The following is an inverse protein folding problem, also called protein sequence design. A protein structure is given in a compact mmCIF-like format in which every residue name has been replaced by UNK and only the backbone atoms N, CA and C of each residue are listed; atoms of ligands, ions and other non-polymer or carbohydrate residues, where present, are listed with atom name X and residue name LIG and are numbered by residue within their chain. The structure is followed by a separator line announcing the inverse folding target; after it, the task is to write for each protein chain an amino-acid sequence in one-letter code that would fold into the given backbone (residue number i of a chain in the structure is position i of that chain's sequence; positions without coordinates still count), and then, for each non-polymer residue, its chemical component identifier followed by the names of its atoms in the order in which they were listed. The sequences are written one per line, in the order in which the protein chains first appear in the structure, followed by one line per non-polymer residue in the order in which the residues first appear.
data_IF_036422229903
#
_entry.id   IF_036422229903
#
_cell.length_a   1.000
_cell.length_b   1.000
_cell.length_c   1.000
_cell.angle_alpha   90.00
_cell.angle_beta   90.00
_cell.angle_gamma   90.00
#
_symmetry.space_group_name_H-M   'P 1'
#
loop_
_entity.id
_entity.type
_entity.pdbx_description
1 polymer ?
#
# COMPACT_ATOMS: atom_id res chain seq x y z
N UNK A 1 5.55 14.71 -14.45
CA UNK A 1 6.26 14.27 -16.07
C UNK A 1 5.97 14.77 -16.81
N UNK A 2 4.54 14.29 -17.12
CA UNK A 2 3.62 14.52 -18.34
C UNK A 2 4.17 15.98 -18.92
N UNK A 3 3.62 17.07 -18.56
CA UNK A 3 3.95 18.24 -18.86
C UNK A 3 5.84 19.10 -18.93
N UNK A 4 6.13 18.13 -18.68
CA UNK A 4 7.71 18.00 -19.07
C UNK A 4 8.66 17.80 -19.48
N UNK A 5 7.79 16.35 -20.27
CA UNK A 5 8.04 14.97 -21.39
C UNK A 5 7.23 14.90 -22.10
N UNK A 6 6.55 15.84 -23.17
CA UNK A 6 5.08 15.95 -23.84
C UNK A 6 5.43 14.75 -24.96
N UNK A 7 5.99 13.92 -24.99
CA UNK A 7 6.75 13.50 -26.53
C UNK A 7 6.72 11.41 -25.55
N UNK A 8 6.72 11.79 -24.23
CA UNK A 8 6.37 10.53 -23.66
C UNK A 8 5.23 10.19 -23.23
N UNK A 9 4.99 8.55 -23.99
CA UNK A 9 3.41 8.32 -23.40
C UNK A 9 3.84 7.20 -22.12
N UNK A 10 2.91 7.57 -21.23
CA UNK A 10 2.80 6.66 -19.97
C UNK A 10 1.55 5.63 -19.78
N UNK A 11 1.94 4.41 -20.23
CA UNK A 11 1.23 3.37 -20.07
C UNK A 11 1.09 2.93 -18.11
N UNK A 12 -0.04 3.38 -17.11
CA UNK A 12 0.08 2.98 -15.66
C UNK A 12 -1.05 1.85 -15.19
N UNK A 13 -0.18 0.59 -14.84
CA UNK A 13 -1.10 -0.50 -14.64
C UNK A 13 -1.16 -0.47 -12.91
N UNK A 14 -2.48 -0.87 -12.15
CA UNK A 14 -2.26 -0.74 -11.23
C UNK A 14 -2.85 -2.00 -10.35
N UNK A 15 -1.73 -3.23 -9.99
CA UNK A 15 -1.61 -4.46 -9.43
C UNK A 15 -1.66 -4.26 -7.58
N UNK A 16 -1.74 -6.09 -7.36
CA UNK A 16 -0.52 -6.06 -6.39
C UNK A 16 0.46 -6.49 -6.36
N UNK A 17 1.59 -6.05 -5.44
CA UNK A 17 2.88 -6.12 -5.48
C UNK A 17 2.98 -7.45 -5.74
N UNK A 18 2.67 -8.39 -5.58
CA UNK A 18 2.91 -9.37 -5.56
C UNK A 18 2.69 -10.37 -7.37
N UNK A 19 1.74 -9.22 -7.46
CA UNK A 19 1.71 -9.33 -9.38
C UNK A 19 2.68 -8.94 -9.92
N UNK A 20 3.08 -7.50 -9.84
CA UNK A 20 4.06 -6.73 -10.27
C UNK A 20 5.66 -7.39 -10.38
N UNK A 21 5.49 -8.21 -8.93
CA UNK A 21 6.97 -8.56 -8.71
C UNK A 21 6.95 -9.76 -9.59
N UNK A 22 5.81 -10.75 -9.81
CA UNK A 22 6.16 -11.83 -10.36
C UNK A 22 6.95 -11.95 -11.67
N UNK A 23 7.66 -13.14 -12.23
CA UNK A 23 7.75 -13.05 -13.49
C UNK A 23 7.19 -12.50 -14.81
N UNK A 24 5.82 -12.41 -14.82
CA UNK A 24 5.23 -12.15 -16.29
C UNK A 24 4.43 -10.63 -16.07
N UNK A 25 4.56 -9.78 -14.72
CA UNK A 25 4.60 -8.68 -14.08
C UNK A 25 5.93 -7.76 -14.84
N UNK A 26 7.02 -8.58 -14.27
CA UNK A 26 8.24 -7.83 -14.69
C UNK A 26 8.20 -8.09 -16.05
N UNK A 27 8.15 -8.79 -17.11
CA UNK A 27 7.86 -8.95 -18.56
C UNK A 27 7.36 -8.02 -19.03
N UNK A 28 6.60 -7.14 -18.29
CA UNK A 28 5.39 -6.62 -18.65
C UNK A 28 5.47 -5.32 -18.38
N UNK A 29 6.14 -4.72 -17.81
CA UNK A 29 6.34 -3.19 -17.26
C UNK A 29 8.13 -2.85 -17.54
N UNK A 30 8.27 -1.78 -17.94
CA UNK A 30 9.62 -1.08 -17.56
C UNK A 30 10.03 -0.64 -16.25
N UNK A 31 9.13 0.13 -15.83
CA UNK A 31 9.56 0.34 -14.28
C UNK A 31 8.24 -0.16 -13.59
N UNK A 32 8.67 -0.54 -12.14
CA UNK A 32 7.71 -1.23 -10.82
C UNK A 32 7.70 -0.28 -9.73
N UNK A 33 6.79 0.43 -9.33
CA UNK A 33 6.23 0.61 -8.03
C UNK A 33 5.83 -0.73 -7.23
N UNK A 34 6.61 -0.99 -5.99
CA UNK A 34 6.25 -2.28 -5.24
C UNK A 34 6.38 -1.91 -3.94
N UNK A 35 5.50 -2.56 -3.33
CA UNK A 35 5.39 -2.40 -1.37
C UNK A 35 6.83 -3.50 -1.09
N UNK A 36 7.22 -2.99 -0.06
CA UNK A 36 8.20 -4.25 0.41
C UNK A 36 7.74 -4.35 2.50
N UNK A 37 7.31 -5.62 2.01
CA UNK A 37 7.17 -5.93 3.47
C UNK A 37 7.94 -6.03 4.92
N UNK A 38 9.11 -5.97 4.07
CA UNK A 38 10.47 -5.47 5.44
C UNK A 38 11.38 -4.85 4.84
N UNK A 39 11.45 -3.44 5.09
CA UNK A 39 12.11 -2.38 4.02
C UNK A 39 13.71 -2.47 4.71
N UNK A 40 14.07 -3.23 5.78
CA UNK A 40 15.38 -3.42 6.15
C UNK A 40 15.96 -4.35 5.61
N UNK A 41 15.25 -5.46 5.44
CA UNK A 41 15.86 -6.82 4.34
C UNK A 41 16.06 -6.10 2.90
N UNK A 42 15.81 -5.73 2.10
CA UNK A 42 15.55 -5.64 0.61
C UNK A 42 15.60 -3.82 0.68
N UNK A 43 17.38 -3.38 0.28
CA UNK A 43 17.42 -2.17 0.69
C UNK A 43 18.17 -1.53 -0.72
N UNK A 44 18.32 -2.20 -1.69
CA UNK A 44 18.79 -2.14 -3.11
C UNK A 44 17.96 -1.56 -3.96
N UNK A 45 16.60 -1.45 -3.94
CA UNK A 45 15.83 -0.65 -4.50
C UNK A 45 14.46 0.58 -3.98
N UNK A 46 14.93 0.17 -3.00
CA UNK A 46 13.63 1.32 -1.79
C UNK A 46 14.07 2.79 -1.71
N UNK A 47 13.22 3.26 -2.18
CA UNK A 47 13.08 4.72 -2.26
C UNK A 47 12.16 5.37 -1.32
N UNK A 48 11.77 4.94 -0.29
CA UNK A 48 10.74 5.52 0.42
C UNK A 48 10.58 4.32 1.62
N UNK A 49 10.49 4.50 3.04
CA UNK A 49 9.65 3.65 3.90
C UNK A 49 8.70 4.86 4.91
N UNK A 50 7.43 3.94 4.92
CA UNK A 50 6.17 4.43 5.30
C UNK A 50 5.67 3.95 6.86
N UNK A 51 5.40 4.47 7.62
CA UNK A 51 4.62 3.64 8.69
C UNK A 51 3.20 3.10 8.23
N UNK A 52 2.66 2.22 8.80
CA UNK A 52 1.42 1.42 8.80
C UNK A 52 0.61 2.35 9.65
N UNK A 53 -0.77 2.58 9.38
CA UNK A 53 -1.51 3.27 10.54
C UNK A 53 -2.66 2.02 10.13
N UNK A 54 -3.56 1.94 11.05
CA UNK A 54 -4.79 1.71 11.31
C UNK A 54 -5.96 2.66 10.48
N UNK A 55 -6.62 2.50 9.98
CA UNK A 55 -7.67 4.23 9.57
C UNK A 55 -9.47 3.34 9.61
N UNK A 56 -10.26 4.13 10.18
CA UNK A 56 -11.77 4.18 10.32
C UNK A 56 -12.24 5.51 9.53
N UNK A 57 -13.52 5.70 8.93
CA UNK A 57 -14.02 6.38 8.78
C UNK A 57 -14.29 7.49 10.17
N UNK A 58 -15.07 8.72 10.07
CA UNK A 58 -15.04 9.16 11.27
C UNK A 58 -15.75 9.14 12.64
N UNK A 59 -17.09 8.42 12.42
CA UNK A 59 -18.16 7.66 12.85
C UNK A 59 -17.71 6.55 13.51
N UNK A 60 -16.82 5.69 13.17
CA UNK A 60 -16.30 4.75 13.19
C UNK A 60 -16.40 4.37 15.33
N UNK A 61 -16.74 3.96 15.79
CA UNK A 61 -16.54 3.32 16.75
C UNK A 61 -15.18 1.78 17.38
N UNK A 62 -14.22 2.31 17.27
CA UNK A 62 -12.76 2.04 17.18
C UNK A 62 -13.31 1.33 19.23
N UNK A 63 -14.14 1.33 19.91
CA UNK A 63 -14.08 0.44 21.14
C UNK A 63 -15.25 -0.26 21.39
N UNK A 64 -16.00 -0.73 19.43
CA UNK A 64 -17.06 -1.58 19.70
C UNK A 64 -16.04 -2.97 20.31
N UNK A 65 -16.90 -3.80 20.80
CA UNK A 65 -16.71 -5.03 20.80
C UNK A 65 -16.33 -6.12 19.80
N UNK A 66 -14.82 -7.20 20.34
CA UNK A 66 -14.89 -8.04 19.11
C UNK A 66 -15.64 -8.73 18.50
N UNK A 67 -16.06 -9.02 17.04
CA UNK A 67 -14.48 -9.01 16.32
C UNK A 67 -14.06 -7.71 15.73
N UNK A 68 -13.04 -7.56 15.20
CA UNK A 68 -12.40 -6.29 14.58
C UNK A 68 -13.03 -6.39 13.31
N UNK A 69 -13.64 -5.46 12.36
CA UNK A 69 -14.40 -5.52 10.94
C UNK A 69 -13.35 -5.11 10.24
N UNK A 70 -12.57 -5.72 9.49
CA UNK A 70 -11.47 -5.56 8.54
C UNK A 70 -12.09 -5.64 7.19
N UNK A 71 -12.10 -4.04 6.11
CA UNK A 71 -12.14 -4.24 4.93
C UNK A 71 -10.97 -4.37 4.33
N UNK A 72 -10.43 -5.44 3.57
CA UNK A 72 -9.42 -5.05 2.92
C UNK A 72 -9.21 -5.35 1.19
N UNK A 73 -7.95 -5.41 0.79
CA UNK A 73 -7.88 -6.28 -0.55
C UNK A 73 -7.33 -7.59 -0.64
N UNK A 74 -7.74 -7.87 -2.03
CA UNK A 74 -7.91 -9.58 -2.23
C UNK A 74 -5.93 -10.04 -1.46
N UNK A 75 -6.04 -11.38 -1.40
CA UNK A 75 -5.16 -12.20 -1.01
C UNK A 75 -3.80 -12.05 -1.72
N UNK A 76 -2.44 -11.69 -1.17
CA UNK A 76 -1.33 -10.96 -1.46
C UNK A 76 -1.05 -9.68 -1.30
N UNK A 77 -2.03 -8.84 -0.61
CA UNK A 77 -2.04 -7.30 -0.28
C UNK A 77 -1.20 -7.53 0.95
N UNK A 78 0.11 -6.69 1.22
CA UNK A 78 0.67 -6.74 2.07
C UNK A 78 0.01 -5.59 3.05
N UNK A 79 -0.67 -4.84 3.02
CA UNK A 79 -1.78 -4.22 4.47
C UNK A 79 -2.53 -5.26 4.87
N UNK A 80 -3.15 -6.23 3.94
CA UNK A 80 -4.04 -7.27 4.76
C UNK A 80 -3.51 -7.88 5.38
N UNK A 81 -2.65 -8.59 4.85
CA UNK A 81 -1.55 -9.82 5.93
C UNK A 81 -0.79 -9.46 6.95
N UNK A 82 -0.30 -7.84 7.02
CA UNK A 82 -0.31 -6.93 8.41
C UNK A 82 -0.95 -6.85 9.46
N UNK A 83 -2.05 -6.43 8.82
CA UNK A 83 -3.11 -6.20 9.60
C UNK A 83 -3.60 -7.46 10.14
N UNK A 84 -3.75 -8.76 9.61
CA UNK A 84 -4.30 -9.93 9.99
C UNK A 84 -3.04 -10.97 10.61
N UNK A 85 -1.82 -10.66 10.35
CA UNK A 85 -0.80 -10.67 11.64
C UNK A 85 -0.22 -10.48 13.21
N UNK A 86 -0.84 -8.80 13.25
CA UNK A 86 -0.56 -8.15 14.57
C UNK A 86 -1.90 -8.58 15.26
N UNK A 87 -3.18 -8.71 14.86
CA UNK A 87 -4.57 -9.31 15.31
C UNK A 87 -4.31 -10.68 15.80
N UNK A 88 -3.98 -11.55 15.28
CA UNK A 88 -3.54 -13.47 15.53
C UNK A 88 -2.35 -13.37 16.54
N UNK A 89 -0.91 -11.70 16.34
CA UNK A 89 -0.40 -12.22 17.37
C UNK A 89 -0.68 -11.56 19.22
N UNK A 90 -1.96 -10.82 18.89
CA UNK A 90 -2.50 -10.51 20.21
C UNK A 90 -3.69 -11.50 20.87
N UNK A 91 -4.05 -12.45 20.07
CA UNK A 91 -5.03 -13.13 19.82
C UNK A 91 -6.44 -12.72 20.00
N UNK A 92 -6.50 -11.28 18.79
CA UNK A 92 -7.31 -10.35 19.45
C UNK A 92 -8.59 -10.97 17.84
N UNK A 93 -9.62 -11.08 17.84
CA UNK A 93 -10.94 -11.35 16.90
C UNK A 93 -10.74 -10.93 16.06
N UNK A 94 -11.28 -11.03 14.66
CA UNK A 94 -11.40 -9.96 13.40
C UNK A 94 -12.03 -10.88 12.47
N UNK A 95 -12.65 -10.13 11.40
CA UNK A 95 -13.05 -10.80 10.48
C UNK A 95 -13.37 -9.60 9.41
N UNK A 96 -13.34 -10.39 7.95
CA UNK A 96 -13.27 -9.49 7.23
C UNK A 96 -14.62 -9.06 6.81
N UNK A 97 -15.01 -8.24 6.57
CA UNK A 97 -16.62 -7.70 6.36
C UNK A 97 -16.91 -7.33 5.05
N UNK A 98 -15.62 -6.52 4.40
CA UNK A 98 -15.45 -6.26 2.86
C UNK A 98 -14.30 -6.52 1.94
N UNK A 99 -14.35 -7.19 0.72
CA UNK A 99 -12.83 -7.34 0.26
C UNK A 99 -13.21 -6.88 -0.99
N UNK A 100 -12.64 -5.86 -1.47
CA UNK A 100 -12.65 -5.35 -2.77
C UNK A 100 -10.81 -5.21 -2.85
N UNK A 101 -10.58 -4.76 -4.76
CA UNK A 101 -9.13 -4.35 -4.89
C UNK A 101 -9.18 -3.17 -5.23
N UNK A 102 -9.80 -2.86 -4.91
CA UNK A 102 -9.74 -0.91 -5.60
C UNK A 102 -9.99 0.12 -3.87
N UNK A 103 -8.95 0.95 -4.11
CA UNK A 103 -8.92 1.36 -2.99
C UNK A 103 -9.69 2.49 -2.83
N UNK A 104 -10.83 3.14 -3.87
CA UNK A 104 -11.91 3.84 -3.74
C UNK A 104 -13.16 3.05 -3.35
N UNK A 105 -13.62 1.73 -3.60
CA UNK A 105 -14.07 1.10 -2.76
C UNK A 105 -13.90 0.85 -1.35
N UNK A 106 -12.45 0.45 -1.40
CA UNK A 106 -11.96 0.87 0.12
C UNK A 106 -12.45 2.07 1.16
N UNK A 107 -11.96 3.00 0.73
CA UNK A 107 -12.65 4.02 1.01
C UNK A 107 -13.65 4.22 1.58
N UNK A 108 -14.70 3.87 0.28
CA UNK A 108 -16.10 4.41 0.53
C UNK A 108 -16.61 3.32 1.84
N UNK A 109 -16.25 1.84 1.67
CA UNK A 109 -16.70 1.24 2.78
C UNK A 109 -16.14 1.64 4.45
N UNK A 110 -14.96 2.19 4.23
CA UNK A 110 -14.45 2.99 5.51
C UNK A 110 -15.28 3.92 6.53
N UNK A 111 -15.58 5.09 5.15
CA UNK A 111 -16.28 6.32 5.17
C UNK A 111 -17.34 6.11 5.62
N UNK A 112 -18.37 4.94 5.04
CA UNK A 112 -19.83 4.36 5.31
C UNK A 112 -19.06 3.44 7.14
N UNK A 113 -18.51 3.32 7.42
CA UNK A 113 -18.58 2.80 9.45
C UNK A 113 -18.53 1.59 9.02
N UNK A 114 -18.29 0.79 7.91
CA UNK A 114 -17.87 -0.59 7.88
C UNK A 114 -17.67 -1.65 8.59
N UNK A 115 -16.19 -0.97 8.52
CA UNK A 115 -14.96 -1.48 9.39
C UNK A 115 -13.74 -0.62 9.54
N UNK A 116 -12.88 -1.20 9.95
CA UNK A 116 -11.55 -0.58 9.66
C UNK A 116 -10.28 -1.49 8.34
N UNK A 117 -9.60 0.05 8.29
CA UNK A 117 -8.74 -0.98 7.63
C UNK A 117 -7.25 -0.78 7.64
N UNK A 118 -5.77 -0.63 7.05
CA UNK A 118 -4.33 -0.50 7.01
C UNK A 118 -4.07 0.49 5.73
N UNK A 119 -3.67 1.26 6.33
CA UNK A 119 -3.00 2.22 4.91
C UNK A 119 -1.63 2.58 5.39
N UNK A 120 -0.89 2.96 4.35
CA UNK A 120 0.11 3.87 4.65
C UNK A 120 0.00 5.42 5.19
N UNK A 121 0.71 5.93 6.09
CA UNK A 121 0.29 6.74 6.97
C UNK A 121 0.25 7.93 5.89
N UNK A 122 1.25 8.03 4.84
CA UNK A 122 1.16 9.55 4.26
C UNK A 122 -0.17 9.27 2.57
N UNK A 123 -0.34 8.64 2.74
CA UNK A 123 -1.80 7.89 1.68
C UNK A 123 -3.19 8.52 2.49
N UNK A 124 -3.51 8.59 3.94
CA UNK A 124 -4.48 8.45 4.49
C UNK A 124 -4.95 9.83 4.14
N UNK A 125 -6.80 9.72 2.94
CA UNK A 125 -7.24 11.14 3.19
C UNK A 125 -7.50 11.71 4.18
N UNK A 126 -7.58 12.82 3.99
CA UNK A 126 -8.28 13.82 5.44
C UNK A 126 -9.69 13.63 5.61
N UNK A 127 -10.50 12.88 4.84
CA UNK A 127 -11.61 12.79 5.15
C UNK A 127 -11.97 11.32 6.44
N UNK A 128 -10.99 11.11 6.33
CA UNK A 128 -10.50 9.49 6.86
C UNK A 128 -9.71 9.71 8.58
N UNK A 129 -9.96 8.61 9.75
CA UNK A 129 -9.30 9.01 10.95
C UNK A 129 -8.67 7.63 10.93
N UNK A 130 -7.10 8.46 11.57
CA UNK A 130 -6.43 7.34 11.84
C UNK A 130 -6.59 7.08 13.33
N UNK A 131 -6.84 5.87 13.43
CA UNK A 131 -7.06 4.91 14.89
C UNK A 131 -5.42 4.84 15.79
N UNK A 132 -5.60 5.21 17.27
CA UNK A 132 -4.13 5.34 17.58
C UNK A 132 -3.67 4.28 18.21
N UNK A 133 -2.74 3.74 17.73
CA UNK A 133 -2.34 2.46 18.34
C UNK A 133 -2.21 2.37 19.94
N UNK A 134 -2.86 1.31 20.32
CA UNK A 134 -3.65 0.27 21.48
C UNK A 134 -3.37 -0.93 21.71
N UNK A 135 -3.81 -1.58 22.53
CA UNK A 135 -3.97 -3.32 22.99
C UNK A 135 -4.89 -3.82 21.61
N UNK A 136 -6.24 -3.33 20.70
CA UNK A 136 -6.72 -3.57 20.25
C UNK A 136 -6.34 -3.26 18.97
N UNK A 137 -5.48 -1.97 18.97
CA UNK A 137 -5.10 -2.09 17.57
C UNK A 137 -3.67 -1.18 17.37
N UNK A 138 -2.96 -2.63 17.58
CA UNK A 138 -1.34 -2.74 17.77
C UNK A 138 -0.32 -1.63 16.52
N UNK A 139 0.25 -1.19 17.10
CA UNK A 139 1.77 -0.46 16.21
C UNK A 139 1.20 -2.40 14.45
N UNK A 140 1.49 -1.24 14.01
CA UNK A 140 1.51 -2.07 12.28
C UNK A 140 3.17 -2.36 11.41
N UNK A 141 4.12 -1.02 12.29
CA UNK A 141 5.26 -0.68 11.80
C UNK A 141 5.70 -0.92 10.32
N UNK A 142 6.52 -0.46 9.61
CA UNK A 142 6.71 0.35 8.39
C UNK A 142 6.68 -0.96 7.34
N UNK A 143 6.44 -0.02 6.54
CA UNK A 143 6.18 -0.86 4.67
C UNK A 143 7.78 0.38 4.52
N UNK A 144 8.08 -0.63 2.77
CA UNK A 144 8.96 0.02 2.07
C UNK A 144 8.17 0.18 0.76
N UNK A 145 8.45 0.93 0.02
CA UNK A 145 8.40 1.51 -1.17
C UNK A 145 9.62 1.39 -1.95
N UNK A 146 9.65 0.63 -3.39
CA UNK A 146 10.60 0.04 -4.22
C UNK A 146 10.68 0.41 -5.51
N UNK A 147 11.70 1.11 -6.13
CA UNK A 147 11.25 1.17 -7.71
C UNK A 147 12.28 0.34 -8.18
N UNK A 148 11.58 -0.08 -9.26
CA UNK A 148 12.60 -1.39 -10.19
C UNK A 148 12.73 -0.47 -11.23
N UNK A 149 13.71 -1.00 -11.79
CA UNK A 149 13.89 -0.55 -13.07
C UNK A 149 14.39 -2.27 -13.82
N UNK A 150 13.27 -2.16 -14.25
CA UNK A 150 13.26 -3.82 -15.15
C UNK A 150 13.94 -3.77 -16.69
N UNK A 151 13.78 -2.76 -17.26
CA UNK A 151 15.04 -2.80 -18.44
C UNK A 151 16.56 -2.03 -17.98
N UNK A 152 16.83 -2.40 -17.08
CA UNK A 152 18.20 -1.38 -16.36
C UNK A 152 19.78 -1.61 -17.80
N UNK A 153 19.11 -2.58 -18.81
CA UNK A 153 20.20 -3.07 -19.98
C UNK A 153 19.96 -2.04 -21.40
N UNK A 154 18.25 -1.23 -21.40
CA UNK A 154 17.93 -0.64 -22.53
C UNK A 154 18.24 1.14 -22.32
N UNK A 155 18.92 1.19 -23.03
CA UNK A 155 19.87 2.59 -23.56
C UNK A 155 17.89 3.44 -23.85
N UNK A 156 16.93 3.30 -22.74
CA UNK A 156 16.15 4.07 -23.15
C UNK A 156 16.09 5.39 -21.89
N UNK A 157 16.51 6.75 -22.51
CA UNK A 157 16.52 7.76 -21.80
C UNK A 157 15.28 8.22 -20.56
N UNK A 158 13.79 7.77 -21.70
CA UNK A 158 12.31 8.23 -21.15
C UNK A 158 12.48 7.31 -19.96
N UNK A 159 12.87 6.14 -19.53
CA UNK A 159 12.60 5.10 -18.53
C UNK A 159 13.28 5.65 -17.03
N UNK A 160 14.65 6.27 -17.87
CA UNK A 160 15.82 6.38 -16.64
C UNK A 160 15.25 7.86 -16.29
N UNK A 161 15.01 8.80 -16.40
CA UNK A 161 14.26 10.31 -16.66
C UNK A 161 12.93 10.23 -15.54
N UNK A 162 11.82 8.92 -16.07
CA UNK A 162 10.89 8.76 -15.27
C UNK A 162 11.44 7.97 -13.62
N UNK A 163 12.19 7.29 -13.42
CA UNK A 163 13.07 6.51 -12.56
C UNK A 163 13.29 7.57 -11.59
N UNK A 164 14.11 8.79 -12.29
CA UNK A 164 14.82 9.76 -11.73
C UNK A 164 13.43 10.69 -10.98
N UNK A 165 12.79 10.95 -11.61
CA UNK A 165 11.56 11.71 -11.40
C UNK A 165 10.73 11.33 -9.93
N UNK A 166 10.72 9.56 -10.12
CA UNK A 166 10.03 8.77 -9.19
C UNK A 166 10.61 9.16 -8.00
N UNK A 167 11.64 8.88 -8.05
CA UNK A 167 12.50 9.09 -6.60
C UNK A 167 12.59 10.22 -5.91
N UNK A 168 12.65 11.76 -6.89
CA UNK A 168 12.96 12.72 -6.52
C UNK A 168 11.40 12.80 -5.73
N UNK A 169 10.46 12.54 -6.06
CA UNK A 169 9.03 12.85 -5.96
C UNK A 169 8.70 12.17 -4.90
N UNK A 170 9.46 11.02 -4.42
CA UNK A 170 8.82 9.88 -3.34
C UNK A 170 9.90 10.30 -2.26
N UNK A 171 10.81 10.44 -2.22
CA UNK A 171 11.93 11.00 -1.56
C UNK A 171 11.16 12.29 -0.15
#
# INVERSE_FOLDING_TARGET
FAKAYPNVTLEVNCELSKTLLSRSGKAAHDLILALQNNPLEESENLVKTDNLVWVSGSEYNAQKPPPVPLIVAPEGCIYRQRAIRVLNKIKQPWQIVYNIPDLTGIQYAIHEGLGVTVLAKSTVPENLKIIPNSQRYPDLGTVGISLLNVRKNTKNQAIDLLAEFLRTSLA
#
